data_IF_420461515881
#
_entry.id   IF_420461515881
#
_cell.length_a   1.000
_cell.length_b   1.000
_cell.length_c   1.000
_cell.angle_alpha   90.00
_cell.angle_beta   90.00
_cell.angle_gamma   90.00
#
_symmetry.space_group_name_H-M   'P 1'
#
loop_
_entity.id
_entity.type
_entity.pdbx_description
1 polymer ?
#
# COMPACT_ATOMS: atom_id res chain seq x y z
N UNK A 1 24.05 -79.20 18.34
CA UNK A 1 22.50 -79.86 17.04
C UNK A 1 22.21 -78.52 17.77
N UNK A 2 21.60 -77.57 17.39
CA UNK A 2 20.40 -76.33 17.15
C UNK A 2 20.33 -75.21 18.64
N UNK A 3 20.87 -74.52 18.87
CA UNK A 3 20.50 -72.91 18.44
C UNK A 3 19.33 -72.20 19.12
N UNK A 4 19.98 -70.98 19.87
CA UNK A 4 19.01 -69.84 19.84
C UNK A 4 19.79 -68.62 20.79
N UNK A 5 20.94 -68.44 20.02
CA UNK A 5 21.44 -66.89 20.40
C UNK A 5 20.00 -65.81 20.66
N UNK A 6 20.13 -65.46 21.79
CA UNK A 6 19.50 -64.40 21.70
C UNK A 6 20.60 -62.88 21.58
N UNK A 7 20.70 -62.09 20.75
CA UNK A 7 21.30 -61.19 21.05
C UNK A 7 20.22 -59.46 20.75
N UNK A 8 20.71 -59.01 21.59
CA UNK A 8 19.51 -57.58 21.38
C UNK A 8 20.17 -56.99 20.66
N UNK A 9 19.43 -56.43 19.57
CA UNK A 9 20.32 -55.58 18.35
C UNK A 9 19.42 -54.11 18.69
N UNK A 10 20.40 -53.11 19.54
CA UNK A 10 19.99 -51.90 19.65
C UNK A 10 20.15 -50.95 18.40
N UNK A 11 19.60 -50.71 17.67
CA UNK A 11 18.63 -50.25 16.38
C UNK A 11 19.28 -48.84 16.73
N UNK A 12 20.16 -48.09 16.81
CA UNK A 12 20.21 -46.61 16.63
C UNK A 12 20.00 -45.89 15.83
N UNK A 13 18.30 -45.45 15.43
CA UNK A 13 17.85 -44.18 14.73
C UNK A 13 18.75 -43.10 14.67
N UNK A 14 19.35 -42.69 14.11
CA UNK A 14 19.51 -41.62 13.40
C UNK A 14 18.59 -40.57 13.02
N UNK A 15 18.38 -39.90 13.95
CA UNK A 15 17.55 -38.39 13.12
C UNK A 15 18.27 -37.59 12.34
N UNK A 16 18.21 -37.77 11.13
CA UNK A 16 18.74 -37.01 10.45
C UNK A 16 17.63 -35.63 10.46
N UNK A 17 18.34 -34.85 11.54
CA UNK A 17 17.77 -33.01 11.33
C UNK A 17 18.26 -32.68 9.78
N UNK A 18 16.96 -32.48 9.29
CA UNK A 18 16.98 -31.93 8.04
C UNK A 18 16.79 -30.32 8.87
N UNK A 19 17.76 -29.55 7.65
CA UNK A 19 17.49 -28.03 8.22
C UNK A 19 16.42 -27.39 7.74
N UNK A 20 15.07 -26.85 8.67
CA UNK A 20 14.24 -26.44 8.36
C UNK A 20 14.52 -25.33 7.40
N UNK A 21 14.91 -24.62 6.03
CA UNK A 21 15.05 -23.96 5.46
C UNK A 21 14.61 -22.93 6.31
N UNK A 22 14.88 -21.27 6.29
CA UNK A 22 14.34 -20.10 6.92
C UNK A 22 13.26 -20.21 5.31
N UNK A 23 12.15 -20.27 5.81
CA UNK A 23 10.79 -19.65 5.04
C UNK A 23 11.01 -18.50 5.04
N UNK A 24 10.62 -17.44 3.84
CA UNK A 24 10.94 -16.37 4.29
C UNK A 24 9.76 -15.67 4.37
N UNK A 25 9.13 -15.76 5.85
CA UNK A 25 7.83 -14.75 6.24
C UNK A 25 7.55 -13.18 5.24
N UNK A 26 7.44 -13.53 4.72
CA UNK A 26 6.19 -12.27 3.56
C UNK A 26 5.55 -11.81 4.76
N UNK A 27 5.36 -10.45 4.35
CA UNK A 27 4.86 -9.58 5.13
C UNK A 27 3.62 -9.47 5.04
N UNK A 28 3.03 -9.87 6.59
CA UNK A 28 1.77 -10.10 6.87
C UNK A 28 1.02 -11.20 6.23
N UNK A 29 2.10 -12.32 6.31
CA UNK A 29 2.08 -13.91 5.46
C UNK A 29 1.07 -14.32 3.98
N UNK A 30 1.50 -12.91 3.06
CA UNK A 30 2.04 -12.94 2.09
C UNK A 30 2.65 -13.90 1.10
N UNK A 31 2.98 -15.07 2.18
CA UNK A 31 3.96 -16.07 1.61
C UNK A 31 3.31 -17.51 1.62
N UNK A 32 2.21 -17.71 1.74
CA UNK A 32 1.50 -18.68 2.01
C UNK A 32 0.11 -19.09 0.76
N UNK A 33 -0.04 -20.50 0.20
CA UNK A 33 -0.83 -20.69 -0.78
C UNK A 33 -2.16 -20.27 -1.28
N UNK A 34 -2.36 -19.94 -2.16
CA UNK A 34 -3.72 -19.67 -2.20
C UNK A 34 -4.60 -20.48 -2.12
N UNK A 35 -4.86 -21.63 -1.77
CA UNK A 35 -5.84 -23.14 -2.38
C UNK A 35 -7.20 -22.64 -1.57
N UNK A 36 -8.17 -22.39 -2.42
CA UNK A 36 -9.62 -22.24 -2.31
C UNK A 36 -9.82 -20.78 -2.19
N UNK A 37 -8.85 -19.85 -2.10
CA UNK A 37 -9.14 -18.26 -2.72
C UNK A 37 -9.51 -18.08 -4.39
N UNK A 38 -10.17 -16.80 -4.67
CA UNK A 38 -10.46 -15.97 -5.90
C UNK A 38 -8.52 -15.80 -5.97
N UNK A 39 -8.30 -16.11 -7.00
CA UNK A 39 -7.36 -15.43 -8.27
C UNK A 39 -7.48 -14.29 -9.09
N UNK A 40 -6.68 -13.32 -9.15
CA UNK A 40 -6.96 -12.42 -10.37
C UNK A 40 -6.93 -13.02 -12.06
N UNK A 41 -7.67 -12.48 -12.40
CA UNK A 41 -7.88 -13.13 -13.83
C UNK A 41 -7.58 -12.23 -14.84
N UNK A 42 -6.73 -12.37 -15.73
CA UNK A 42 -7.01 -11.07 -17.14
C UNK A 42 -7.90 -10.90 -17.91
N UNK A 43 -8.01 -9.77 -18.24
CA UNK A 43 -9.14 -9.92 -19.31
C UNK A 43 -10.73 -9.51 -17.97
N UNK A 44 -11.03 -9.39 -17.04
CA UNK A 44 -11.66 -9.38 -16.65
C UNK A 44 -11.95 -7.55 -16.34
N UNK A 45 -12.86 -6.96 -16.89
CA UNK A 45 -12.70 -5.63 -16.65
C UNK A 45 -13.32 -5.25 -14.98
N UNK A 46 -12.50 -4.04 -14.55
CA UNK A 46 -12.88 -3.52 -13.42
C UNK A 46 -14.63 -2.76 -13.50
N UNK A 47 -15.53 -3.09 -12.29
CA UNK A 47 -16.83 -2.29 -12.78
C UNK A 47 -17.32 -1.49 -11.24
N UNK A 48 -17.57 -0.29 -11.66
CA UNK A 48 -17.61 0.95 -10.97
C UNK A 48 -19.10 0.96 -10.77
N UNK A 49 -20.01 1.36 -9.14
CA UNK A 49 -19.27 1.15 -7.90
C UNK A 49 -19.26 -0.08 -7.34
N UNK A 50 -19.13 -1.15 -7.92
CA UNK A 50 -19.18 -2.79 -7.37
C UNK A 50 -17.55 -3.06 -6.64
N UNK A 51 -16.71 -2.34 -7.67
CA UNK A 51 -15.70 -2.79 -7.31
C UNK A 51 -14.51 -1.77 -5.82
N UNK A 52 -15.44 -0.53 -6.11
CA UNK A 52 -15.11 -0.11 -4.72
C UNK A 52 -15.22 -0.76 -3.08
N UNK A 53 -16.16 -1.76 -3.46
CA UNK A 53 -16.39 -2.45 -2.56
C UNK A 53 -15.41 -3.05 -1.74
N UNK A 54 -15.54 -4.26 -0.56
CA UNK A 54 -15.03 -5.52 -0.43
C UNK A 54 -14.66 -6.89 -0.93
N UNK A 55 -13.77 -6.91 -1.59
CA UNK A 55 -13.99 -8.43 -2.36
C UNK A 55 -13.42 -9.68 -1.24
N UNK A 56 -14.26 -10.28 -0.36
CA UNK A 56 -14.12 -11.24 0.36
C UNK A 56 -13.83 -12.35 -0.55
N UNK A 57 -13.63 -12.79 -0.93
CA UNK A 57 -13.29 -13.90 -1.95
C UNK A 57 -12.19 -14.54 -1.70
N UNK A 58 -11.07 -12.56 -2.32
CA UNK A 58 -9.78 -12.45 -1.83
C UNK A 58 -9.06 -12.70 -0.81
N UNK A 59 -8.00 -13.32 -0.71
CA UNK A 59 -7.09 -13.04 0.32
C UNK A 59 -7.13 -11.62 0.79
N UNK A 60 -6.13 -11.35 0.45
CA UNK A 60 -5.37 -9.80 0.84
C UNK A 60 -6.86 -8.67 0.05
N UNK A 61 -6.49 -7.12 0.85
CA UNK A 61 -7.32 -6.58 0.28
C UNK A 61 -6.57 -5.14 0.97
N UNK A 62 -6.14 -3.86 0.14
CA UNK A 62 -5.89 -2.56 1.16
C UNK A 62 -6.62 -1.42 0.56
N UNK A 63 -7.24 -0.48 1.03
CA UNK A 63 -7.57 0.63 0.97
C UNK A 63 -6.84 1.72 1.17
N UNK A 64 -5.68 2.66 0.60
CA UNK A 64 -4.60 3.02 1.07
C UNK A 64 -4.56 4.59 0.38
N UNK A 65 -4.48 5.15 1.19
CA UNK A 65 -4.54 6.53 1.15
C UNK A 65 -3.07 7.31 1.55
N UNK A 66 -2.78 8.41 0.74
CA UNK A 66 -1.42 9.18 0.69
C UNK A 66 -1.64 10.95 0.46
N UNK A 67 -1.11 11.65 1.09
CA UNK A 67 -1.50 13.15 0.92
C UNK A 67 -0.08 14.18 1.41
N UNK A 68 0.10 14.45 0.59
CA UNK A 68 0.95 15.89 0.61
C UNK A 68 0.55 16.95 0.87
N UNK A 69 0.66 17.68 1.84
CA UNK A 69 -0.11 18.75 2.56
C UNK A 69 0.93 20.02 2.80
N UNK A 70 0.13 21.21 2.54
CA UNK A 70 0.83 22.69 3.23
C UNK A 70 -0.16 23.60 4.44
N UNK A 71 0.56 23.57 4.89
CA UNK A 71 -0.22 25.31 5.60
C UNK A 71 -0.12 26.28 4.98
N UNK A 72 -0.88 27.32 5.73
CA UNK A 72 -1.41 28.70 4.95
C UNK A 72 0.38 29.31 5.43
N UNK A 73 0.91 28.52 5.91
CA UNK A 73 2.07 29.50 6.49
C UNK A 73 3.71 29.02 6.06
N UNK A 74 3.54 27.81 4.81
CA UNK A 74 4.06 27.36 4.08
C UNK A 74 4.48 25.84 4.57
N UNK A 75 4.67 25.72 5.28
CA UNK A 75 5.08 23.95 6.42
C UNK A 75 4.44 23.25 5.47
N UNK A 76 5.21 21.96 4.87
CA UNK A 76 5.19 20.79 4.33
C UNK A 76 4.44 19.69 5.35
N UNK A 77 3.30 19.02 5.08
CA UNK A 77 3.39 17.83 6.18
C UNK A 77 2.46 16.75 5.06
N UNK A 78 2.39 15.46 5.40
CA UNK A 78 2.40 14.06 4.60
C UNK A 78 1.03 13.53 5.88
N UNK A 79 0.45 13.16 5.34
CA UNK A 79 -1.05 11.87 5.98
C UNK A 79 -0.62 10.64 5.28
N UNK A 80 -1.07 9.57 5.88
CA UNK A 80 -0.77 8.10 5.34
C UNK A 80 -2.44 7.38 6.65
N UNK A 81 -3.02 6.94 5.62
CA UNK A 81 -4.68 6.07 6.34
C UNK A 81 -4.39 4.82 5.37
N UNK A 82 -4.15 4.13 5.78
CA UNK A 82 -4.26 2.50 5.17
C UNK A 82 -5.44 1.66 6.36
N UNK A 83 -6.42 1.08 5.25
CA UNK A 83 -6.67 -0.24 5.99
C UNK A 83 -6.63 -1.34 5.03
N UNK A 84 -5.95 -2.70 5.66
CA UNK A 84 -5.54 -3.56 5.33
C UNK A 84 -6.72 -4.83 5.57
N UNK A 85 -7.02 -5.76 5.10
CA UNK A 85 -7.87 -7.11 5.28
C UNK A 85 -6.88 -7.60 4.47
N UNK A 86 -7.08 -8.81 5.67
CA UNK A 86 -6.55 -10.50 4.99
C UNK A 86 -7.57 -11.72 5.78
N UNK A 87 -7.79 -12.09 4.83
CA UNK A 87 -8.52 -13.60 5.33
C UNK A 87 -7.69 -15.12 5.35
N UNK A 88 -8.61 -15.19 6.58
CA UNK A 88 -7.69 -16.69 7.43
C UNK A 88 -7.83 -18.00 6.57
N UNK A 89 -9.40 -18.05 5.73
CA UNK A 89 -9.97 -18.98 5.02
C UNK A 89 -10.67 -18.55 3.92
N UNK A 90 -10.77 -19.17 3.09
CA UNK A 90 -11.81 -18.89 1.79
C UNK A 90 -13.40 -19.06 2.32
N UNK A 91 -13.86 -18.59 1.18
CA UNK A 91 -15.57 -18.28 1.14
C UNK A 91 -16.04 -16.92 2.29
N UNK A 92 -15.28 -15.86 2.12
CA UNK A 92 -15.54 -14.53 2.35
C UNK A 92 -16.27 -14.30 3.48
N UNK A 93 -16.25 -15.44 4.88
CA UNK A 93 -17.09 -15.10 6.13
C UNK A 93 -16.37 -14.32 7.00
N UNK A 94 -17.04 -13.32 7.14
CA UNK A 94 -16.58 -12.13 8.06
C UNK A 94 -16.28 -12.40 9.20
N UNK A 95 -15.84 -13.35 9.75
CA UNK A 95 -15.52 -13.80 11.04
C UNK A 95 -14.46 -14.58 10.92
N UNK A 96 -14.23 -15.18 9.68
CA UNK A 96 -12.46 -15.46 8.98
C UNK A 96 -11.53 -14.54 8.18
N UNK A 97 -11.88 -12.69 8.72
CA UNK A 97 -10.80 -11.80 8.33
C UNK A 97 -10.79 -11.12 9.56
N UNK A 98 -9.26 -11.08 8.91
CA UNK A 98 -8.80 -9.58 9.95
C UNK A 98 -8.56 -8.27 9.82
N UNK A 99 -8.94 -7.70 10.19
CA UNK A 99 -8.43 -6.35 10.04
C UNK A 99 -6.96 -5.46 10.73
N UNK A 100 -6.07 -5.24 9.75
CA UNK A 100 -5.00 -3.71 10.34
C UNK A 100 -5.40 -2.18 10.08
N UNK A 101 -5.58 -1.01 10.82
CA UNK A 101 -5.62 -0.49 10.19
C UNK A 101 -3.77 0.32 10.80
N UNK A 102 -3.38 1.54 9.77
CA UNK A 102 -2.67 2.27 10.00
C UNK A 102 -3.11 3.83 9.52
N UNK A 103 -2.32 4.47 10.49
CA UNK A 103 -2.49 6.07 10.02
C UNK A 103 -0.93 6.73 10.64
N UNK A 104 -0.85 7.71 10.03
CA UNK A 104 0.58 8.50 9.95
C UNK A 104 -0.18 9.58 9.79
N UNK A 105 0.32 11.27 10.52
CA UNK A 105 1.08 12.39 10.56
C UNK A 105 2.58 12.77 10.55
N UNK A 106 3.00 13.07 9.43
CA UNK A 106 4.64 13.91 9.19
C UNK A 106 4.96 15.01 8.84
N UNK A 107 5.44 15.81 9.52
CA UNK A 107 6.00 17.10 9.27
C UNK A 107 7.50 16.93 9.33
N UNK A 108 8.24 18.03 9.08
CA UNK A 108 9.74 18.09 8.77
C UNK A 108 10.40 17.25 9.86
N UNK A 109 9.80 17.47 11.02
CA UNK A 109 10.41 17.48 12.59
C UNK A 109 9.85 16.12 12.84
N UNK A 110 8.57 15.72 12.20
CA UNK A 110 7.80 14.61 13.19
C UNK A 110 7.68 13.41 12.63
N UNK A 111 7.40 12.16 12.76
CA UNK A 111 6.98 11.55 12.26
C UNK A 111 5.96 10.88 13.07
N UNK A 112 4.59 10.67 13.37
CA UNK A 112 3.45 9.73 14.51
C UNK A 112 2.89 8.78 13.58
N UNK A 113 2.28 8.13 14.58
CA UNK A 113 2.36 6.80 13.42
C UNK A 113 1.01 6.51 14.91
N UNK A 114 0.17 5.48 14.43
CA UNK A 114 -0.60 5.10 15.09
C UNK A 114 -1.35 3.54 14.30
N UNK A 115 -1.18 2.22 15.31
CA UNK A 115 -2.23 1.05 14.54
C UNK A 115 -3.74 0.88 15.48
N UNK A 116 -4.15 0.03 14.59
CA UNK A 116 -5.14 -0.58 15.09
C UNK A 116 -5.78 -1.97 14.59
N UNK A 117 -5.90 -3.01 15.51
CA UNK A 117 -6.25 -4.57 14.78
C UNK A 117 -7.65 -4.98 15.21
N UNK A 118 -8.58 -5.94 14.51
CA UNK A 118 -9.79 -5.93 14.71
C UNK A 118 -9.98 -6.87 13.95
N UNK A 119 -10.82 -7.53 14.64
CA UNK A 119 -11.33 -8.94 14.04
C UNK A 119 -12.62 -8.79 13.47
N UNK A 120 -12.81 -9.60 12.63
CA UNK A 120 -14.33 -9.39 11.42
C UNK A 120 -15.13 -9.87 12.07
N UNK A 121 -16.56 -9.59 11.37
CA UNK A 121 -17.62 -10.32 12.32
C UNK A 121 -17.94 -9.65 13.38
N UNK A 122 -17.04 -8.10 13.74
CA UNK A 122 -17.69 -7.89 15.70
C UNK A 122 -17.78 -6.64 15.02
N UNK A 123 -18.20 -6.27 13.93
CA UNK A 123 -18.59 -4.53 13.61
C UNK A 123 -17.33 -3.54 14.03
N UNK A 124 -16.51 -3.83 14.00
CA UNK A 124 -15.34 -3.04 15.17
C UNK A 124 -14.28 -2.71 13.66
N UNK A 125 -14.46 -3.23 12.25
CA UNK A 125 -13.80 -2.72 11.26
C UNK A 125 -14.92 -3.44 9.80
N UNK A 126 -14.79 -2.99 8.76
CA UNK A 126 -15.27 -3.26 7.53
C UNK A 126 -15.26 -2.44 6.82
N UNK A 127 -16.44 -2.57 5.59
CA UNK A 127 -16.41 -1.59 4.49
C UNK A 127 -17.83 -1.63 3.84
N UNK A 128 -18.46 -0.84 3.81
CA UNK A 128 -19.88 -0.98 3.29
C UNK A 128 -19.53 -0.02 1.44
N UNK A 129 -20.24 -0.63 0.82
CA UNK A 129 -20.49 -0.29 -0.73
C UNK A 129 -21.38 1.19 -0.78
N UNK A 130 -22.46 1.22 -0.07
CA UNK A 130 -23.73 2.00 -0.28
C UNK A 130 -24.36 2.26 1.12
N UNK A 131 -24.66 3.44 1.58
CA UNK A 131 -23.23 4.35 1.37
C UNK A 131 -22.07 3.60 1.07
N UNK A 132 -20.82 4.53 0.71
CA UNK A 132 -19.44 3.91 1.01
C UNK A 132 -19.26 4.78 1.92
N UNK A 133 -18.75 3.19 3.02
CA UNK A 133 -17.70 3.24 4.59
C UNK A 133 -16.21 2.33 4.64
N UNK A 134 -15.23 2.69 5.00
CA UNK A 134 -14.32 2.06 4.96
C UNK A 134 -13.70 2.48 6.47
N UNK A 135 -13.93 1.20 7.46
CA UNK A 135 -13.62 2.02 9.18
C UNK A 135 -12.93 0.54 10.28
N UNK A 136 -12.03 1.20 10.87
CA UNK A 136 -11.65 0.67 12.32
C UNK A 136 -11.88 1.72 13.35
N UNK A 137 -12.26 0.95 14.43
CA UNK A 137 -12.74 1.22 15.36
C UNK A 137 -13.20 3.10 14.96
N UNK A 138 -12.61 4.58 15.57
CA UNK A 138 -12.95 5.81 15.33
C UNK A 138 -12.72 6.23 14.05
N UNK A 139 -11.80 4.99 13.43
CA UNK A 139 -11.15 5.46 12.26
C UNK A 139 -11.74 5.58 10.94
N UNK A 140 -11.73 6.16 9.84
CA UNK A 140 -12.75 5.85 8.95
C UNK A 140 -12.44 6.79 7.58
N UNK A 141 -13.12 6.05 6.42
CA UNK A 141 -13.24 6.88 5.07
C UNK A 141 -14.50 6.85 4.23
N UNK A 142 -15.31 7.83 4.36
CA UNK A 142 -16.32 7.55 3.84
C UNK A 142 -16.97 8.89 3.11
N UNK A 143 -18.16 8.38 2.50
CA UNK A 143 -18.54 8.79 0.99
C UNK A 143 -19.22 10.42 1.49
N UNK A 144 -19.33 11.47 0.80
CA UNK A 144 -19.74 12.32 1.14
C UNK A 144 -20.84 12.72 -0.23
N UNK A 145 -21.07 12.06 -0.91
CA UNK A 145 -21.95 12.16 -2.20
C UNK A 145 -23.58 11.97 -0.97
N UNK A 146 -24.20 12.89 -1.95
CA UNK A 146 -25.66 12.60 -1.74
C UNK A 146 -26.25 11.35 -2.17
N UNK A 147 -27.28 10.91 -1.06
CA UNK A 147 -28.32 9.76 -2.13
C UNK A 147 -28.62 9.73 -3.35
N UNK A 148 -29.43 11.39 -3.70
CA UNK A 148 -29.79 11.48 -4.45
C UNK A 148 -28.21 11.61 -5.90
N UNK A 149 -27.53 11.92 -5.49
CA UNK A 149 -26.66 11.89 -5.99
C UNK A 149 -25.47 10.90 -6.69
N UNK A 150 -25.71 9.61 -6.08
CA UNK A 150 -25.54 8.13 -5.80
C UNK A 150 -26.64 7.64 -6.54
N UNK A 151 -27.90 7.55 -6.52
CA UNK A 151 -28.92 7.25 -7.33
C UNK A 151 -29.06 7.75 -8.72
N UNK A 152 -28.22 8.66 -8.93
CA UNK A 152 -27.94 9.49 -9.90
C UNK A 152 -26.62 9.12 -10.97
N UNK A 153 -25.67 7.86 -10.52
CA UNK A 153 -24.55 7.10 -10.99
C UNK A 153 -23.40 8.30 -10.58
N UNK A 154 -23.52 9.01 -9.59
CA UNK A 154 -22.15 9.69 -8.78
C UNK A 154 -21.15 8.86 -8.53
N UNK A 155 -19.51 8.62 -8.53
CA UNK A 155 -19.03 7.97 -7.99
C UNK A 155 -19.00 8.05 -5.94
N UNK A 156 -18.81 7.58 -5.84
CA UNK A 156 -19.32 7.02 -4.22
C UNK A 156 -17.58 7.70 -3.75
N UNK A 157 -16.85 7.21 -4.31
CA UNK A 157 -15.46 7.86 -3.83
C UNK A 157 -15.00 9.42 -4.16
N UNK A 158 -15.73 9.86 -4.94
CA UNK A 158 -15.92 11.07 -5.77
C UNK A 158 -15.41 12.44 -4.55
N UNK A 159 -16.01 12.04 -3.67
CA UNK A 159 -16.03 12.78 -2.19
C UNK A 159 -15.57 12.29 -1.11
N UNK A 160 -14.93 12.65 -0.44
CA UNK A 160 -14.40 11.68 1.00
C UNK A 160 -14.33 12.29 2.01
N UNK A 161 -15.28 12.16 3.77
CA UNK A 161 -14.47 12.21 4.68
C UNK A 161 -13.54 11.40 5.42
N UNK A 162 -12.33 11.76 5.61
CA UNK A 162 -11.42 11.07 6.26
C UNK A 162 -10.76 11.14 7.53
N UNK A 163 -10.50 10.24 7.97
CA UNK A 163 -10.09 10.59 9.97
C UNK A 163 -9.20 9.64 10.43
N UNK A 164 -8.31 9.83 11.08
CA UNK A 164 -7.52 9.01 11.79
C UNK A 164 -6.92 9.49 13.02
N UNK A 165 -6.72 8.99 14.15
CA UNK A 165 -6.52 9.90 15.53
C UNK A 165 -5.17 8.39 16.21
N UNK A 166 -4.03 9.50 16.68
CA UNK A 166 -3.45 8.35 17.29
C UNK A 166 -3.08 9.02 18.83
N UNK A 167 -1.84 8.54 19.96
CA UNK A 167 -1.71 9.45 20.69
C UNK A 167 -1.09 10.96 20.89
N UNK A 168 -0.79 11.24 19.48
CA UNK A 168 -0.05 12.70 19.71
C UNK A 168 -0.48 13.48 18.15
N UNK A 169 -1.55 12.71 17.56
CA UNK A 169 -1.97 13.26 16.57
C UNK A 169 -3.53 13.44 15.97
N UNK A 170 -3.83 13.41 15.41
CA UNK A 170 -5.56 13.59 14.38
C UNK A 170 -5.66 14.53 13.72
N UNK A 171 -6.41 13.88 12.44
CA UNK A 171 -6.92 14.17 11.60
C UNK A 171 -8.21 14.47 11.09
N UNK A 172 -8.78 15.43 10.16
CA UNK A 172 -9.83 15.13 9.93
C UNK A 172 -10.11 15.76 8.69
N UNK A 173 -10.55 15.46 7.37
CA UNK A 173 -9.80 15.59 6.05
C UNK A 173 -11.34 15.91 5.25
N UNK A 174 -11.08 16.30 4.05
CA UNK A 174 -12.36 16.30 3.44
C UNK A 174 -11.67 16.51 1.79
N UNK A 175 -12.11 15.36 1.08
CA UNK A 175 -11.72 14.83 -0.24
C UNK A 175 -12.60 15.33 -1.58
N UNK A 176 -11.81 15.72 -2.77
CA UNK A 176 -13.04 15.56 -3.46
C UNK A 176 -11.62 15.13 -5.17
N UNK A 177 -12.58 14.47 -5.56
CA UNK A 177 -11.77 13.89 -7.21
C UNK A 177 -12.05 14.61 -8.13
N UNK A 178 -10.98 14.97 -9.14
CA UNK A 178 -10.69 16.01 -10.14
C UNK A 178 -10.37 15.30 -11.49
N UNK A 179 -10.07 14.31 -11.14
CA UNK A 179 -9.82 13.29 -12.33
C UNK A 179 -10.60 11.88 -12.10
N UNK A 180 -10.47 10.85 -13.30
CA UNK A 180 -11.08 9.91 -13.32
C UNK A 180 -10.07 8.84 -12.12
N UNK A 181 -10.65 7.35 -12.09
CA UNK A 181 -10.44 6.63 -11.97
C UNK A 181 -9.32 5.67 -12.58
N UNK A 182 -8.15 5.36 -12.02
CA UNK A 182 -7.36 5.00 -13.21
C UNK A 182 -6.66 3.66 -12.92
N UNK A 183 -7.15 2.78 -13.68
CA UNK A 183 -6.84 1.51 -13.75
C UNK A 183 -5.18 0.87 -13.95
N UNK A 184 -4.60 0.43 -12.88
CA UNK A 184 -3.13 -0.17 -13.44
C UNK A 184 -3.25 -1.07 -13.98
N UNK A 185 -1.63 -1.62 -14.59
CA UNK A 185 -1.52 -2.79 -15.67
C UNK A 185 -2.37 -2.44 -16.81
N UNK A 186 -2.70 -4.05 -17.25
CA UNK A 186 -3.73 -4.04 -18.02
C UNK A 186 -5.04 -3.86 -17.45
N UNK A 187 -5.52 -2.71 -18.06
CA UNK A 187 -7.19 -2.39 -17.42
C UNK A 187 -7.22 -3.15 -15.81
N UNK A 188 -6.62 -3.07 -15.05
CA UNK A 188 -7.03 -3.14 -13.51
C UNK A 188 -6.06 -4.67 -13.18
N UNK A 189 -5.74 -5.53 -14.49
CA UNK A 189 -4.94 -6.53 -14.03
C UNK A 189 -3.42 -5.71 -13.81
N UNK A 190 -2.66 -6.43 -13.00
CA UNK A 190 -1.69 -5.72 -12.91
C UNK A 190 -0.31 -6.64 -12.09
N UNK A 191 0.68 -6.95 -12.80
CA UNK A 191 1.34 -8.18 -13.07
C UNK A 191 2.70 -7.43 -11.69
N UNK A 192 2.90 -8.30 -11.00
CA UNK A 192 3.99 -7.76 -9.41
C UNK A 192 5.24 -9.09 -9.46
N UNK A 193 5.09 -10.27 -10.59
CA UNK A 193 6.43 -10.31 -10.90
C UNK A 193 6.59 -11.15 -12.19
N UNK A 194 8.06 -11.51 -12.47
CA UNK A 194 8.36 -12.19 -13.35
C UNK A 194 7.43 -13.89 -13.17
N UNK A 195 7.07 -14.29 -12.09
CA UNK A 195 6.17 -15.56 -12.32
C UNK A 195 5.11 -15.48 -12.27
N UNK A 196 4.65 -14.07 -12.61
CA UNK A 196 3.23 -14.37 -13.14
C UNK A 196 2.02 -14.08 -11.92
N UNK A 197 2.41 -13.25 -10.57
CA UNK A 197 1.97 -12.72 -9.60
C UNK A 197 0.96 -11.65 -9.63
N UNK A 198 -0.37 -11.82 -9.66
CA UNK A 198 -1.08 -10.23 -10.25
C UNK A 198 -2.37 -10.04 -9.31
N UNK A 199 -2.49 -8.74 -9.07
CA UNK A 199 -3.53 -8.14 -8.21
C UNK A 199 -4.78 -7.13 -9.57
N UNK A 200 -5.79 -7.33 -8.91
CA UNK A 200 -6.84 -6.48 -9.35
C UNK A 200 -6.17 -4.77 -8.72
N UNK A 201 -6.21 -3.81 -9.39
CA UNK A 201 -5.60 -2.85 -8.77
C UNK A 201 -6.05 -1.18 -9.81
N UNK A 202 -6.28 -0.24 -9.21
CA UNK A 202 -6.88 0.68 -9.42
C UNK A 202 -6.41 2.04 -8.39
N UNK A 203 -6.25 3.54 -9.24
CA UNK A 203 -5.93 4.29 -8.82
C UNK A 203 -7.12 5.42 -8.24
N UNK A 204 -7.40 6.59 -7.45
CA UNK A 204 -7.74 7.86 -7.58
C UNK A 204 -6.53 8.76 -7.01
N UNK A 205 -5.75 9.07 -8.43
CA UNK A 205 -4.65 9.86 -8.25
C UNK A 205 -5.07 11.56 -8.12
N UNK A 206 -5.69 12.15 -8.65
CA UNK A 206 -6.34 13.23 -8.20
C UNK A 206 -7.39 14.03 -7.71
N UNK A 207 -7.10 13.39 -6.14
CA UNK A 207 -7.93 14.37 -5.06
C UNK A 207 -7.13 15.56 -5.07
N UNK A 208 -7.83 16.28 -4.66
CA UNK A 208 -7.74 18.15 -3.53
C UNK A 208 -8.20 17.41 -2.38
N UNK A 209 -7.55 17.66 -1.26
CA UNK A 209 -7.57 17.39 0.08
C UNK A 209 -7.75 18.53 0.91
N UNK A 210 -8.42 18.47 1.94
CA UNK A 210 -8.18 20.33 2.95
C UNK A 210 -8.49 19.42 4.28
N UNK A 211 -8.42 20.12 5.09
CA UNK A 211 -8.65 20.26 6.64
C UNK A 211 -7.85 20.25 7.58
N UNK A 212 -7.94 19.58 9.26
CA UNK A 212 -7.30 19.90 10.14
C UNK A 212 -6.35 18.84 10.72
N UNK A 213 -5.18 19.34 10.99
CA UNK A 213 -4.47 17.96 11.48
C UNK A 213 -4.01 18.95 12.84
N UNK A 214 -4.28 18.31 13.93
CA UNK A 214 -3.77 18.33 15.66
C UNK A 214 -3.02 17.51 15.60
N UNK A 215 -1.09 18.28 16.08
CA UNK A 215 -0.06 18.05 16.31
C UNK A 215 0.00 17.91 17.89
N UNK A 216 0.96 18.06 18.40
CA UNK A 216 1.49 18.52 19.76
C UNK A 216 1.92 19.94 19.48
N UNK A 217 2.68 20.49 18.58
CA UNK A 217 2.85 21.93 18.73
C UNK A 217 1.23 22.76 18.12
N UNK A 218 0.23 22.19 17.90
CA UNK A 218 -0.86 22.63 18.32
C UNK A 218 -1.96 22.06 16.89
N UNK A 219 -3.47 22.74 16.28
CA UNK A 219 -4.18 22.55 15.13
C UNK A 219 -3.63 23.93 14.41
N UNK A 220 -3.32 23.00 13.07
CA UNK A 220 -3.17 23.02 11.42
C UNK A 220 -4.14 23.12 10.76
N UNK A 221 -4.30 24.53 9.85
CA UNK A 221 -5.35 24.32 8.80
C UNK A 221 -4.39 23.88 7.12
N UNK A 222 -4.86 22.75 6.92
CA UNK A 222 -4.05 22.28 5.94
C UNK A 222 -4.74 22.47 4.79
N UNK A 223 -4.05 22.10 3.21
CA UNK A 223 -4.76 21.90 1.94
C UNK A 223 -3.34 21.17 1.02
N UNK A 224 -3.92 20.67 0.11
CA UNK A 224 -3.15 19.48 -0.85
C UNK A 224 -3.78 18.55 -1.54
N UNK A 225 -2.88 17.79 -2.32
CA UNK A 225 -3.11 17.04 -3.08
C UNK A 225 -2.69 15.27 -2.16
N UNK A 226 -4.32 14.30 -2.61
CA UNK A 226 -3.67 12.89 -2.37
C UNK A 226 -4.37 12.13 -3.36
N UNK A 227 -3.68 10.91 -3.08
CA UNK A 227 -3.68 9.97 -3.84
C UNK A 227 -4.49 8.52 -3.24
N UNK A 228 -5.24 7.79 -3.56
CA UNK A 228 -5.78 6.88 -3.04
C UNK A 228 -5.35 5.40 -4.03
N UNK A 229 -4.78 4.27 -3.62
CA UNK A 229 -5.25 3.00 -4.08
C UNK A 229 -5.98 1.82 -3.42
N UNK A 230 -6.07 0.94 -4.41
CA UNK A 230 -7.06 0.38 -4.13
C UNK A 230 -6.60 -1.28 -4.75
N UNK A 231 -6.36 -2.13 -4.13
CA UNK A 231 -5.78 -3.29 -4.37
C UNK A 231 -6.14 -4.50 -3.68
N UNK A 232 -6.61 -5.35 -4.35
CA UNK A 232 -6.81 -6.92 -3.79
C UNK A 232 -6.27 -8.17 -4.56
N UNK A 233 -6.27 -9.02 -3.98
CA UNK A 233 -5.17 -10.75 -4.67
C UNK A 233 -5.42 -11.60 -3.45
N UNK A 234 -4.97 -12.55 -3.59
CA UNK A 234 -4.55 -13.85 -3.13
C UNK A 234 -3.51 -14.55 -3.15
N UNK A 235 -3.01 -14.22 -4.16
CA UNK A 235 -1.22 -14.15 -4.32
C UNK A 235 -0.11 -13.62 -3.78
N UNK A 236 0.48 -14.47 -2.83
CA UNK A 236 1.94 -14.03 -2.10
C UNK A 236 2.42 -13.56 -3.20
N UNK A 237 3.56 -12.52 -2.21
CA UNK A 237 5.15 -12.39 -2.80
C UNK A 237 5.59 -13.65 -2.99
N UNK A 238 6.43 -13.73 -4.35
CA UNK A 238 7.11 -14.80 -4.52
C UNK A 238 8.37 -14.93 -3.36
N UNK A 239 8.34 -16.27 -3.20
CA UNK A 239 9.32 -16.09 -2.03
C UNK A 239 10.99 -16.20 -1.98
N UNK A 240 11.25 -15.46 -3.22
CA UNK A 240 12.39 -14.82 -3.22
C UNK A 240 12.34 -13.18 -3.13
N UNK A 241 11.36 -12.73 -2.95
CA UNK A 241 10.74 -11.44 -2.51
C UNK A 241 10.90 -11.33 -1.02
N UNK A 242 11.84 -9.89 -0.82
CA UNK A 242 12.21 -9.29 0.15
C UNK A 242 11.37 -8.35 0.98
N UNK A 243 11.01 -7.74 -0.04
CA UNK A 243 9.94 -6.68 0.21
C UNK A 243 9.65 -5.85 -1.00
N UNK A 244 9.25 -4.40 -1.21
CA UNK A 244 8.94 -3.59 -2.13
C UNK A 244 9.42 -1.92 -1.80
N UNK A 245 9.33 -1.62 -2.67
CA UNK A 245 9.68 -0.24 -2.65
C UNK A 245 8.52 0.53 -3.55
N UNK A 246 7.41 1.35 -3.23
CA UNK A 246 6.48 2.23 -3.60
C UNK A 246 6.78 3.20 -3.77
N UNK A 247 6.11 3.69 -5.12
CA UNK A 247 6.02 5.70 -5.48
C UNK A 247 4.84 6.03 -5.88
N UNK A 248 4.30 6.94 -5.01
CA UNK A 248 3.10 7.40 -6.05
C UNK A 248 4.11 9.34 -5.75
N UNK A 249 3.81 9.56 -7.36
CA UNK A 249 4.22 11.04 -7.57
C UNK A 249 3.64 12.23 -8.57
N UNK A 250 2.91 12.98 -7.40
CA UNK A 250 2.40 14.18 -9.03
C UNK A 250 3.24 15.25 -9.14
N UNK A 251 3.78 14.97 -10.69
CA UNK A 251 4.27 15.96 -11.15
C UNK A 251 3.58 17.59 -11.34
N UNK A 252 4.37 18.56 -11.32
CA UNK A 252 3.39 19.85 -11.40
C UNK A 252 3.05 20.18 -12.91
N UNK A 253 3.58 19.63 -14.04
CA UNK A 253 2.73 19.63 -15.03
C UNK A 253 1.06 19.07 -15.10
N UNK A 254 0.81 18.08 -14.43
CA UNK A 254 -0.09 17.38 -13.66
C UNK A 254 0.05 16.09 -14.28
N UNK A 255 0.64 15.41 -14.75
CA UNK A 255 1.00 13.93 -14.73
C UNK A 255 0.97 13.31 -13.38
N UNK A 256 0.89 12.15 -13.85
CA UNK A 256 1.19 11.29 -12.15
C UNK A 256 1.41 9.93 -12.37
N UNK A 257 2.69 9.43 -11.59
CA UNK A 257 3.53 8.27 -11.74
C UNK A 257 3.13 7.65 -10.41
N UNK A 258 2.84 6.47 -10.68
CA UNK A 258 2.29 5.12 -9.83
C UNK A 258 3.59 4.44 -9.81
N UNK A 259 4.89 3.91 -9.46
CA UNK A 259 5.83 2.95 -9.48
C UNK A 259 5.97 2.16 -8.41
N UNK A 260 6.40 0.78 -8.75
CA UNK A 260 7.05 0.04 -7.49
C UNK A 260 8.54 -0.84 -8.27
N UNK A 261 9.00 -1.41 -7.08
CA UNK A 261 10.18 -2.48 -7.29
C UNK A 261 9.87 -3.28 -6.37
N UNK A 262 9.66 -4.54 -6.40
CA UNK A 262 9.76 -5.74 -5.54
C UNK A 262 11.33 -6.25 -5.39
N UNK A 263 11.83 -6.02 -4.75
CA UNK A 263 13.31 -6.59 -4.19
C UNK A 263 13.53 -7.98 -4.21
N UNK A 264 14.03 -8.79 -5.10
CA UNK A 264 14.30 -10.33 -4.86
C UNK A 264 16.01 -10.81 -5.78
N UNK A 265 15.96 -11.38 -6.64
CA UNK A 265 16.96 -11.72 -7.59
C UNK A 265 17.60 -10.23 -8.35
N UNK A 266 18.90 -10.31 -8.80
CA UNK A 266 19.75 -9.06 -9.29
C UNK A 266 19.36 -8.15 -9.17
N UNK A 267 17.90 -8.03 -9.80
CA UNK A 267 17.74 -6.31 -10.12
C UNK A 267 16.30 -6.32 -9.46
N UNK A 268 15.61 -7.16 -9.10
CA UNK A 268 13.85 -7.09 -8.73
C UNK A 268 12.91 -6.74 -9.93
N UNK A 269 11.89 -6.80 -9.38
CA UNK A 269 10.64 -6.68 -10.64
C UNK A 269 10.12 -5.26 -10.60
N UNK A 270 10.45 -4.43 -11.54
CA UNK A 270 10.10 -3.08 -11.81
C UNK A 270 8.62 -2.94 -12.58
N UNK A 271 7.91 -2.14 -12.26
CA UNK A 271 6.35 -1.68 -12.96
C UNK A 271 6.33 -0.59 -12.44
N UNK A 272 5.20 0.09 -13.58
CA UNK A 272 4.34 1.72 -12.83
C UNK A 272 3.17 1.75 -13.81
N UNK A 273 2.66 2.70 -13.85
CA UNK A 273 2.04 3.36 -14.99
C UNK A 273 2.04 4.85 -15.03
N UNK A 274 2.49 5.35 -15.93
CA UNK A 274 2.74 6.94 -16.42
C UNK A 274 0.93 7.44 -16.87
N UNK A 275 0.48 8.39 -15.67
CA UNK A 275 -0.90 8.50 -16.07
C UNK A 275 -1.09 10.20 -16.40
N UNK A 276 -1.40 10.35 -17.62
CA UNK A 276 -1.18 11.93 -18.37
C UNK A 276 -2.03 12.75 -17.39
N UNK A 277 -1.79 13.98 -17.60
CA UNK A 277 -2.89 14.95 -16.94
C UNK A 277 -4.59 15.21 -17.04
N UNK A 278 -4.72 14.23 -17.78
CA UNK A 278 -6.43 14.08 -17.99
C UNK A 278 -6.65 12.11 -17.58
N UNK A 279 -5.77 12.00 -17.01
CA UNK A 279 -5.95 10.34 -16.44
C UNK A 279 -6.02 9.61 -17.39
N UNK A 280 -5.18 9.56 -18.24
CA UNK A 280 -5.15 8.29 -19.11
C UNK A 280 -4.27 7.58 -18.69
N UNK A 281 -3.98 6.28 -18.10
CA UNK A 281 -2.94 5.11 -18.00
C UNK A 281 -2.15 4.85 -18.74
N UNK A 282 -1.05 4.52 -18.80
CA UNK A 282 0.20 3.94 -19.97
C UNK A 282 0.88 2.99 -19.12
N UNK A 283 0.25 2.26 -19.07
CA UNK A 283 1.80 0.94 -18.30
C UNK A 283 2.77 0.70 -18.48
N UNK A 284 4.08 1.00 -17.13
CA UNK A 284 5.16 0.86 -17.72
C UNK A 284 6.10 -0.15 -16.83
N UNK A 285 6.45 -1.14 -17.86
CA UNK A 285 7.42 -2.39 -18.00
C UNK A 285 8.54 -1.91 -17.63
N UNK A 286 9.65 -3.33 -17.09
CA UNK A 286 10.97 -2.97 -16.64
C UNK A 286 12.19 -2.16 -17.45
N UNK A 287 11.60 -2.22 -19.02
CA UNK A 287 12.65 -1.68 -19.76
C UNK A 287 12.20 0.34 -19.86
N UNK A 288 11.17 0.25 -19.08
CA UNK A 288 10.35 1.81 -19.50
C UNK A 288 10.47 2.51 -17.79
N UNK A 289 10.70 1.87 -16.84
CA UNK A 289 10.91 2.16 -15.94
C UNK A 289 12.31 1.87 -15.15
N UNK A 290 13.36 2.60 -14.41
CA UNK A 290 14.26 2.56 -13.45
C UNK A 290 14.36 3.21 -12.13
N UNK A 291 14.07 2.45 -11.00
CA UNK A 291 14.47 3.18 -9.59
C UNK A 291 15.79 2.72 -9.23
N UNK A 292 16.65 3.83 -8.84
CA UNK A 292 17.84 3.92 -8.55
C UNK A 292 17.76 4.31 -6.97
N UNK A 293 18.40 3.31 -5.81
CA UNK A 293 18.37 4.02 -4.50
C UNK A 293 20.09 4.93 -4.35
N UNK A 294 20.13 6.07 -4.63
CA UNK A 294 21.24 6.59 -3.85
C UNK A 294 21.73 6.98 -2.42
N UNK A 295 21.14 8.00 -1.92
CA UNK A 295 21.91 7.59 -0.41
C UNK A 295 20.98 7.13 0.54
N UNK A 296 21.53 6.60 1.64
CA UNK A 296 20.75 5.44 2.67
C UNK A 296 20.87 6.85 4.33
N UNK A 297 19.76 6.31 4.48
CA UNK A 297 19.67 6.92 6.13
C UNK A 297 19.41 5.51 6.90
N UNK A 298 20.05 6.06 8.84
CA UNK A 298 20.28 4.85 9.20
C UNK A 298 18.93 5.51 10.29
N UNK A 299 17.65 4.64 10.53
CA UNK A 299 16.16 4.99 10.92
C UNK A 299 15.96 3.84 11.75
N UNK A 300 15.43 3.93 13.04
CA UNK A 300 15.17 2.53 13.91
C UNK A 300 16.15 1.53 13.61
N UNK A 301 17.48 1.79 13.70
CA UNK A 301 18.66 0.55 14.07
C UNK A 301 18.73 0.03 12.16
N UNK A 302 17.55 0.59 11.20
CA UNK A 302 17.60 -0.17 10.04
C UNK A 302 18.65 1.01 9.33
N UNK A 303 18.85 0.23 7.72
CA UNK A 303 20.04 1.18 6.93
C UNK A 303 18.89 0.98 6.03
N UNK A 304 18.70 2.08 5.47
CA UNK A 304 17.22 1.86 4.48
C UNK A 304 18.10 3.52 3.31
N UNK A 305 17.67 3.56 2.08
CA UNK A 305 17.67 4.29 1.06
C UNK A 305 16.58 4.79 0.96
N UNK A 306 16.84 6.61 1.75
CA UNK A 306 15.81 7.51 1.73
C UNK A 306 15.52 9.02 0.26
N UNK A 307 17.11 8.77 -0.40
CA UNK A 307 16.91 9.61 -1.74
C UNK A 307 16.78 8.06 -2.94
N UNK A 308 16.40 8.63 -4.08
CA UNK A 308 16.18 8.09 -5.10
C UNK A 308 16.19 8.65 -6.24
N UNK A 309 17.16 7.98 -7.36
CA UNK A 309 16.26 8.42 -8.66
C UNK A 309 15.61 7.93 -9.32
N UNK A 310 14.50 8.60 -9.89
CA UNK A 310 13.31 7.70 -10.52
C UNK A 310 13.60 8.10 -12.58
N UNK A 311 13.32 7.21 -12.94
CA UNK A 311 13.97 7.33 -14.08
C UNK A 311 12.74 6.77 -15.26
N UNK A 312 11.80 7.45 -16.50
CA UNK A 312 10.90 7.18 -17.50
C UNK A 312 11.43 8.04 -18.34
N UNK A 313 12.44 7.31 -19.07
CA UNK A 313 13.02 7.71 -20.39
C UNK A 313 11.85 7.99 -21.74
N UNK A 314 10.83 6.97 -21.80
CA UNK A 314 9.51 7.29 -22.80
C UNK A 314 9.01 8.75 -22.71
N UNK A 315 8.87 9.18 -21.27
CA UNK A 315 8.13 10.50 -21.11
C UNK A 315 9.29 11.65 -20.54
N UNK A 316 10.51 11.51 -20.84
CA UNK A 316 11.85 12.33 -20.01
C UNK A 316 11.86 12.30 -18.69
N UNK A 317 11.37 11.44 -17.92
CA UNK A 317 11.55 11.68 -16.48
C UNK A 317 12.59 11.16 -16.28
N UNK A 318 13.44 11.85 -14.93
CA UNK A 318 15.07 11.73 -14.60
C UNK A 318 14.90 12.41 -13.24
N UNK A 319 14.10 12.01 -12.36
CA UNK A 319 13.76 13.27 -11.25
C UNK A 319 15.00 12.54 -9.84
N UNK A 320 15.47 13.35 -8.56
CA UNK A 320 16.06 13.33 -7.57
C UNK A 320 14.62 12.69 -6.32
N UNK A 321 14.51 11.53 -5.96
CA UNK A 321 13.64 12.13 -4.55
C UNK A 321 14.37 12.91 -3.19
N UNK A 322 13.56 13.17 -2.67
CA UNK A 322 14.32 13.44 -0.93
C UNK A 322 12.85 13.25 0.21
N UNK A 323 13.34 12.84 1.01
CA UNK A 323 12.40 12.72 2.17
C UNK A 323 11.91 13.89 2.78
N UNK A 324 10.51 14.07 2.69
CA UNK A 324 10.66 15.50 4.45
C UNK A 324 10.91 15.43 5.62
N UNK A 325 10.93 13.80 5.71
CA UNK A 325 11.37 13.27 6.98
C UNK A 325 12.10 11.75 7.11
N UNK A 326 13.65 11.95 7.21
CA UNK A 326 14.57 10.55 6.88
C UNK A 326 14.13 9.71 7.90
N UNK A 327 13.49 10.21 9.20
CA UNK A 327 12.56 9.04 10.14
C UNK A 327 10.95 8.97 9.78
N UNK A 328 10.73 8.68 9.00
CA UNK A 328 9.35 8.17 8.88
C UNK A 328 9.32 6.80 8.95
N UNK A 329 9.46 6.63 10.01
CA UNK A 329 9.34 4.84 10.37
C UNK A 329 8.31 4.20 10.75
N UNK A 330 7.62 3.52 10.35
CA UNK A 330 5.90 2.70 10.38
C UNK A 330 6.60 2.04 11.96
N UNK A 331 6.19 2.02 13.02
CA UNK A 331 6.57 1.31 14.03
C UNK A 331 5.81 0.33 14.78
N UNK A 332 5.13 0.20 13.58
CA UNK A 332 3.52 -1.05 13.85
C UNK A 332 4.19 -2.52 14.21
N UNK A 333 2.88 -3.38 13.72
CA UNK A 333 3.37 -4.50 14.46
C UNK A 333 3.99 -5.42 12.66
N UNK A 334 3.95 -4.93 11.76
CA UNK A 334 4.47 -5.19 10.46
C UNK A 334 5.50 -3.85 9.85
N UNK A 335 6.67 -3.79 10.92
CA UNK A 335 7.22 -2.79 10.38
C UNK A 335 7.87 -2.20 8.85
N UNK A 336 7.53 -0.66 8.84
CA UNK A 336 8.04 -0.17 7.47
C UNK A 336 8.36 1.22 7.33
N UNK A 337 9.12 1.43 6.29
CA UNK A 337 9.52 3.38 6.22
C UNK A 337 8.32 3.37 5.27
N UNK A 338 7.64 4.63 5.41
CA UNK A 338 6.70 5.25 4.72
C UNK A 338 6.69 6.76 5.17
N UNK A 339 7.24 7.90 4.14
CA UNK A 339 6.76 9.47 4.26
C UNK A 339 6.50 10.21 2.79
N UNK A 340 6.31 11.48 3.28
CA UNK A 340 6.14 12.20 1.92
C UNK A 340 7.52 12.40 1.49
N UNK A 341 7.63 12.40 0.09
CA UNK A 341 8.65 12.71 -0.85
C UNK A 341 8.49 14.24 -1.48
N UNK A 342 9.69 14.84 -2.44
CA UNK A 342 9.70 15.99 -3.04
C UNK A 342 10.66 15.68 -4.01
N UNK A 343 10.65 15.87 -5.13
CA UNK A 343 11.42 15.72 -6.09
C UNK A 343 12.02 16.70 -7.25
N UNK A 344 13.13 16.66 -7.84
CA UNK A 344 13.47 17.72 -8.74
C UNK A 344 14.88 16.94 -9.62
N UNK A 345 15.11 17.65 -10.66
CA UNK A 345 16.10 17.06 -11.71
C UNK A 345 15.14 17.72 -13.17
N UNK A 346 15.24 16.72 -14.03
CA UNK A 346 14.23 16.88 -15.23
C UNK A 346 12.17 17.76 -14.93
N UNK A 347 12.08 17.21 -13.74
CA UNK A 347 10.53 17.70 -13.54
C UNK A 347 10.60 18.00 -12.21
N UNK A 348 9.46 18.83 -11.96
CA UNK A 348 9.66 18.78 -10.17
C UNK A 348 8.09 18.46 -9.88
N UNK A 349 8.29 18.55 -8.24
CA UNK A 349 6.89 17.44 -7.88
C UNK A 349 7.00 17.17 -6.35
N UNK A 350 5.88 16.48 -5.68
CA UNK A 350 5.89 15.98 -5.13
C UNK A 350 4.78 14.08 -4.80
N UNK A 351 5.34 13.14 -3.78
CA UNK A 351 4.35 12.18 -3.27
C UNK A 351 4.90 11.40 -2.36
N UNK A 352 5.05 10.29 -2.24
CA UNK A 352 5.13 9.46 -1.79
C UNK A 352 6.17 8.38 -1.56
N UNK A 353 6.86 7.81 -1.06
CA UNK A 353 7.40 6.68 -0.83
C UNK A 353 7.26 5.48 0.06
N UNK A 354 7.06 4.15 0.03
CA UNK A 354 6.80 3.34 1.08
C UNK A 354 7.71 2.54 0.68
N UNK A 355 8.88 1.53 2.16
CA UNK A 355 9.53 0.87 1.67
C UNK A 355 9.40 -0.36 2.99
N UNK A 356 8.93 -1.63 2.48
CA UNK A 356 8.81 -2.45 3.08
C UNK A 356 10.48 -3.30 2.86
N UNK A 357 10.84 -4.63 4.55
CA UNK A 357 11.29 -5.75 4.05
C UNK A 357 12.94 -5.03 3.97
N UNK A 358 13.32 -3.81 4.08
CA UNK A 358 14.70 -3.29 4.78
C UNK A 358 15.17 -4.11 6.50
N UNK A 359 16.08 -4.59 6.48
CA UNK A 359 16.70 -5.31 7.85
C UNK A 359 17.89 -4.26 8.44
#
# INVERSE_FOLDING_TARGET
>A
MNARAYLLLLVLSVVVAVPASPQAQGFAGLGTQAEGFAVPERGVPLAFPRDHGAHPDYRIEWWYLTANLKSADGRSFGLQWTLFRSALEPGGKDASQIWMGHAAATSAERHLVAERLARGGTGQAGVTLAPFSAWIDEWKMETRVGEEALAAGADPLSKLVLGASGTDFRYSMELEAKGPLVPQGDRGYSVKSAEGQASYYYSQPFYTISGTLVLPEGEVEVTGEAWLDREWSSQPLSAGQTGWDWFSLHLESGEKLMAFRLRGDAQGYMSGTWISADGRPTPLGPSDLVVTPLDTARVAGHVLPVRWRVEVPGHGVDVTTEALNDDAWMAVSFPYWEGPIRFSGSHEGQGYLEMTGYK
#
